data_IF_652831955606
#
_entry.id   IF_652831955606
#
_cell.length_a   1.000
_cell.length_b   1.000
_cell.length_c   1.000
_cell.angle_alpha   90.00
_cell.angle_beta   90.00
_cell.angle_gamma   90.00
#
_symmetry.space_group_name_H-M   'P 1'
#
loop_
_entity.id
_entity.type
_entity.pdbx_description
1 polymer ?
#
# COMPACT_ATOMS: atom_id res chain seq x y z
N UNK A 1 20.72 -16.25 4.67
CA UNK A 1 20.62 -15.71 3.83
C UNK A 1 18.92 -14.79 4.31
N UNK A 2 19.21 -13.03 4.54
CA UNK A 2 18.25 -12.59 4.64
C UNK A 2 17.78 -11.43 4.15
N UNK A 3 16.20 -11.20 4.11
CA UNK A 3 16.29 -10.09 2.73
C UNK A 3 14.84 -9.63 4.26
N UNK A 4 15.12 -8.07 3.88
CA UNK A 4 14.23 -6.93 4.25
C UNK A 4 12.78 -6.36 2.85
N UNK A 5 11.98 -6.49 3.63
CA UNK A 5 10.81 -6.22 3.27
C UNK A 5 10.16 -5.03 3.34
N UNK A 6 9.59 -3.99 2.78
CA UNK A 6 9.82 -2.85 3.14
C UNK A 6 8.35 -2.77 2.23
N UNK A 7 7.09 -2.51 3.33
CA UNK A 7 5.88 -2.23 3.03
C UNK A 7 5.45 -1.07 2.66
N UNK A 8 5.24 -0.64 1.51
CA UNK A 8 3.40 0.14 1.36
C UNK A 8 3.71 1.81 1.80
N UNK A 9 5.80 2.29 1.74
CA UNK A 9 6.01 3.32 1.98
C UNK A 9 5.52 4.36 1.17
N UNK A 10 4.35 4.61 0.49
CA UNK A 10 3.68 4.99 -0.45
C UNK A 10 3.02 6.50 0.34
N UNK A 11 2.98 7.68 -0.44
CA UNK A 11 2.64 8.61 -0.28
C UNK A 11 0.93 8.70 0.33
N UNK A 12 0.32 8.26 0.14
CA UNK A 12 -1.42 8.00 0.59
C UNK A 12 -1.47 7.70 1.70
N UNK A 13 -0.33 6.87 2.39
CA UNK A 13 -0.48 6.17 3.61
C UNK A 13 0.56 7.19 5.00
N UNK A 14 1.25 8.19 3.81
CA UNK A 14 2.31 8.98 4.95
C UNK A 14 1.35 10.59 4.95
N UNK A 15 2.06 11.63 5.74
CA UNK A 15 1.20 12.21 6.23
C UNK A 15 0.31 13.66 4.98
N UNK A 16 -0.66 14.41 4.49
CA UNK A 16 -1.64 14.47 3.87
C UNK A 16 -1.44 14.18 2.44
N UNK A 17 -1.35 12.75 3.05
CA UNK A 17 -1.81 11.09 1.72
C UNK A 17 -3.68 11.26 2.50
N UNK A 18 -4.05 10.56 1.27
CA UNK A 18 -5.61 9.68 1.16
C UNK A 18 -5.97 9.35 2.17
N UNK A 19 -4.83 8.53 2.62
CA UNK A 19 -4.96 7.43 4.08
C UNK A 19 -4.07 7.33 4.79
N UNK A 20 -3.41 8.91 5.11
CA UNK A 20 -2.83 8.97 5.88
C UNK A 20 -2.86 8.39 7.32
N UNK A 21 -1.81 7.62 7.79
CA UNK A 21 -1.05 6.89 9.11
C UNK A 21 -0.57 8.62 9.47
N UNK A 22 -1.08 8.88 10.84
CA UNK A 22 -0.17 10.00 11.95
C UNK A 22 0.86 9.65 11.95
N UNK A 23 1.86 10.13 11.40
CA UNK A 23 3.17 10.09 11.89
C UNK A 23 4.00 8.90 11.60
N UNK A 24 3.53 8.85 10.24
CA UNK A 24 3.73 7.52 9.50
C UNK A 24 5.42 7.71 8.59
N UNK A 25 5.39 8.97 8.39
CA UNK A 25 7.39 9.17 7.92
C UNK A 25 8.53 9.38 8.96
N UNK A 26 7.67 9.65 10.25
CA UNK A 26 8.70 9.13 11.43
C UNK A 26 9.55 8.20 11.10
N UNK A 27 8.91 6.68 10.19
CA UNK A 27 9.56 5.52 10.07
C UNK A 27 11.23 5.33 9.04
N UNK A 28 10.83 6.57 7.92
CA UNK A 28 12.03 6.71 7.08
C UNK A 28 13.08 6.47 7.49
N UNK A 29 13.67 7.52 7.96
CA UNK A 29 15.00 7.48 8.50
C UNK A 29 15.44 5.79 9.06
N UNK A 30 14.43 5.38 9.78
CA UNK A 30 14.50 3.63 10.52
C UNK A 30 14.50 2.95 9.27
N UNK A 31 13.63 3.05 8.31
CA UNK A 31 13.52 1.75 7.22
C UNK A 31 15.02 1.84 6.44
N UNK A 32 15.36 3.54 6.03
CA UNK A 32 16.58 3.84 5.38
C UNK A 32 18.06 2.99 5.62
N UNK A 33 17.66 3.42 7.53
CA UNK A 33 19.29 2.58 7.64
C UNK A 33 18.82 1.22 8.19
N UNK A 34 18.02 0.40 7.95
CA UNK A 34 17.58 -0.67 7.78
C UNK A 34 18.29 -1.66 6.45
N UNK A 35 17.64 -0.65 5.16
CA UNK A 35 18.14 -0.85 3.86
C UNK A 35 19.45 -0.79 3.36
N UNK A 36 19.85 -0.04 4.15
CA UNK A 36 21.64 -0.31 3.96
C UNK A 36 22.56 -1.31 4.53
N UNK A 37 21.27 -1.74 5.53
CA UNK A 37 22.09 -2.98 6.08
C UNK A 37 21.84 -4.29 5.65
N UNK A 38 21.01 -4.02 4.43
CA UNK A 38 20.27 -5.44 4.16
C UNK A 38 21.10 -5.60 2.54
N UNK A 39 21.83 -6.58 2.07
CA UNK A 39 22.57 -7.21 0.81
C UNK A 39 20.57 -7.73 0.03
N UNK A 40 19.62 -7.77 0.35
CA UNK A 40 18.61 -8.02 -0.29
C UNK A 40 17.29 -7.23 0.60
N UNK A 41 16.53 -6.63 -0.39
CA UNK A 41 15.79 -5.24 -0.16
C UNK A 41 14.72 -5.64 -1.39
N UNK A 42 13.04 -6.03 -0.85
CA UNK A 42 11.85 -5.70 -1.62
C UNK A 42 11.36 -4.97 -0.84
N UNK A 43 10.78 -4.39 -2.23
CA UNK A 43 9.44 -3.26 -1.52
C UNK A 43 8.13 -3.67 -2.26
N UNK A 44 7.33 -3.31 -1.34
CA UNK A 44 6.01 -3.62 -1.87
C UNK A 44 5.11 -2.57 -1.96
N UNK A 45 4.21 -2.51 -2.92
CA UNK A 45 3.45 -1.16 -3.44
C UNK A 45 2.21 -1.67 -3.70
N UNK A 46 1.25 -0.80 -2.85
CA UNK A 46 -0.48 -1.22 -2.96
C UNK A 46 -0.77 -0.33 -4.53
N UNK A 47 -1.19 -1.10 -5.38
CA UNK A 47 -1.32 -0.88 -6.91
C UNK A 47 -3.31 -0.76 -6.84
N UNK A 48 -4.13 -0.30 -6.58
CA UNK A 48 -5.33 -0.42 -6.94
C UNK A 48 -5.52 0.21 -7.87
N UNK A 49 -6.48 -0.30 -8.84
CA UNK A 49 -6.84 0.33 -10.23
C UNK A 49 -8.09 1.37 -9.63
N UNK A 50 -8.62 1.86 -10.32
CA UNK A 50 -9.97 3.21 -10.14
C UNK A 50 -10.68 2.21 -10.02
N UNK A 51 -11.22 2.69 -8.97
CA UNK A 51 -13.31 2.02 -8.60
C UNK A 51 -12.82 0.49 -7.83
N UNK A 52 -11.71 -0.06 -7.64
CA UNK A 52 -11.09 -1.21 -7.04
C UNK A 52 -12.38 -1.31 -5.53
N UNK A 53 -12.68 -2.90 -5.73
CA UNK A 53 -14.09 -2.56 -4.69
C UNK A 53 -13.49 -2.50 -2.90
N UNK A 54 -12.20 -2.45 -2.63
CA UNK A 54 -11.77 -2.08 -1.24
C UNK A 54 -12.44 -0.33 -1.04
N UNK A 55 -12.45 0.11 -2.20
CA UNK A 55 -12.77 1.56 -1.73
C UNK A 55 -13.99 1.96 -1.78
N UNK A 56 -14.74 2.98 -0.57
CA UNK A 56 -16.41 3.31 -0.23
C UNK A 56 -17.01 3.87 -1.48
N UNK A 57 -16.59 4.64 -2.43
CA UNK A 57 -16.39 5.21 -3.45
C UNK A 57 -17.42 4.29 -4.67
N UNK A 58 -16.48 2.75 -4.32
CA UNK A 58 -16.65 1.81 -5.65
C UNK A 58 -18.55 1.27 -5.12
N UNK A 59 -18.84 1.51 -4.03
CA UNK A 59 -20.46 1.11 -3.73
C UNK A 59 -21.36 2.23 -3.28
N UNK A 60 -22.45 2.09 -3.91
CA UNK A 60 -23.22 3.23 -3.79
C UNK A 60 -23.69 2.97 -2.01
N UNK A 61 -24.60 3.80 -1.38
CA UNK A 61 -24.96 4.01 -0.38
C UNK A 61 -24.05 3.75 0.36
N UNK A 62 -22.69 3.31 0.36
CA UNK A 62 -21.66 2.90 1.31
C UNK A 62 -20.72 4.10 2.10
N UNK A 63 -19.93 4.67 3.23
CA UNK A 63 -19.06 5.25 3.63
C UNK A 63 -17.65 4.17 4.02
N UNK A 64 -16.61 5.13 4.04
CA UNK A 64 -14.98 4.97 4.59
C UNK A 64 -15.97 4.38 6.30
N UNK A 65 -15.66 3.17 6.20
CA UNK A 65 -15.48 2.24 7.39
C UNK A 65 -16.51 1.94 7.84
N UNK A 66 -17.43 1.41 6.62
CA UNK A 66 -17.89 0.02 6.67
C UNK A 66 -18.22 -1.06 6.17
N UNK A 67 -18.60 -2.39 6.64
CA UNK A 67 -18.03 -3.40 6.05
C UNK A 67 -19.10 -4.43 4.65
N UNK A 68 -18.64 -4.54 3.94
CA UNK A 68 -19.79 -5.42 3.10
C UNK A 68 -18.89 -6.84 2.79
N UNK A 69 -19.82 -7.64 2.48
CA UNK A 69 -19.24 -9.07 1.52
C UNK A 69 -18.73 -8.57 0.61
N UNK A 70 -17.66 -9.08 0.23
CA UNK A 70 -16.71 -9.12 -1.11
C UNK A 70 -15.89 -10.82 -0.96
N UNK A 71 -16.88 -11.60 -1.92
CA UNK A 71 -16.96 -12.76 -1.96
C UNK A 71 -17.14 -13.64 -0.91
N UNK A 72 -15.85 -14.26 -0.46
CA UNK A 72 -16.06 -14.76 1.06
C UNK A 72 -15.39 -14.14 2.18
N UNK A 73 -15.14 -13.10 1.93
CA UNK A 73 -14.67 -12.06 3.07
C UNK A 73 -15.28 -10.87 3.16
N UNK A 74 -15.53 -10.66 4.54
CA UNK A 74 -15.85 -9.27 5.17
C UNK A 74 -14.78 -8.58 4.84
N UNK A 75 -15.16 -7.52 4.05
CA UNK A 75 -14.34 -6.49 3.36
C UNK A 75 -14.65 -4.56 3.97
N UNK A 76 -13.48 -4.46 4.48
CA UNK A 76 -13.93 -2.86 5.35
C UNK A 76 -13.45 -1.84 3.86
N UNK A 77 -14.60 -1.00 4.24
CA UNK A 77 -14.05 0.00 2.84
C UNK A 77 -13.17 1.21 3.42
N UNK A 78 -12.26 1.32 2.58
CA UNK A 78 -11.43 2.79 3.03
C UNK A 78 -12.00 3.58 1.77
N UNK A 79 -11.01 4.88 2.07
CA UNK A 79 -10.82 5.90 1.50
C UNK A 79 -9.88 5.33 0.11
N UNK A 80 -10.37 5.87 -1.63
CA UNK A 80 -9.76 5.95 -2.26
C UNK A 80 -8.18 5.89 -2.30
N UNK A 81 -7.45 5.33 -2.45
CA UNK A 81 -6.04 5.52 -2.38
C UNK A 81 -4.85 4.72 -2.88
N UNK A 82 -3.85 4.76 -3.28
CA UNK A 82 -2.49 4.12 -3.45
C UNK A 82 -3.00 3.52 -5.15
N UNK A 83 -3.83 4.70 -5.96
CA UNK A 83 -4.51 4.03 -7.46
C UNK A 83 -3.31 4.13 -8.30
N UNK A 84 -3.15 3.32 -9.43
CA UNK A 84 -1.89 2.89 -10.09
C UNK A 84 -1.78 4.13 -11.21
N UNK A 85 -0.54 5.09 -11.00
CA UNK A 85 -0.16 6.07 -11.81
C UNK A 85 0.01 7.00 -11.26
N UNK A 86 -1.39 7.32 -9.98
CA UNK A 86 -1.55 8.32 -9.33
C UNK A 86 -0.42 8.75 -7.95
N UNK A 87 -0.15 10.06 -8.13
CA UNK A 87 0.87 10.80 -7.03
C UNK A 87 0.95 9.98 -5.78
N UNK A 88 -0.41 9.73 -4.85
CA UNK A 88 -0.63 8.73 -3.69
C UNK A 88 0.01 7.26 -3.78
N UNK A 89 0.01 6.59 -4.80
CA UNK A 89 0.69 5.42 -5.17
C UNK A 89 2.17 5.70 -4.86
N UNK A 90 2.77 6.70 -5.13
CA UNK A 90 4.40 6.43 -5.24
C UNK A 90 4.89 6.48 -4.11
N UNK A 91 6.29 6.01 -3.65
CA UNK A 91 6.76 5.80 -2.93
C UNK A 91 7.56 7.18 -2.44
N UNK A 92 7.40 7.44 -0.92
CA UNK A 92 7.65 8.83 -0.83
C UNK A 92 9.09 9.20 -0.99
N UNK A 93 9.37 9.66 -1.16
CA UNK A 93 10.48 10.54 -2.25
C UNK A 93 12.06 10.49 -0.98
N UNK A 94 11.82 10.49 0.23
CA UNK A 94 12.77 10.10 1.05
C UNK A 94 13.14 9.09 1.21
N UNK A 95 12.59 8.07 0.32
CA UNK A 95 12.78 6.50 0.60
C UNK A 95 13.40 6.12 0.27
N UNK A 96 14.56 5.49 0.37
CA UNK A 96 16.27 4.56 -0.54
C UNK A 96 15.96 3.90 -1.20
N UNK A 97 16.34 3.70 -2.38
CA UNK A 97 15.92 2.40 -3.32
C UNK A 97 17.22 1.74 -3.25
N UNK A 98 17.42 0.41 -3.13
CA UNK A 98 18.80 -0.53 -3.71
C UNK A 98 18.95 -0.47 -5.25
N UNK A 99 20.19 -0.54 -5.72
CA UNK A 99 20.46 -0.90 -7.03
C UNK A 99 19.97 -2.26 -7.16
N UNK A 100 19.08 -2.50 -8.23
CA UNK A 100 18.34 -3.57 -8.82
C UNK A 100 17.04 -3.72 -7.83
N UNK A 101 16.63 -3.03 -6.95
CA UNK A 101 15.46 -3.09 -5.98
C UNK A 101 13.95 -3.51 -6.90
N UNK A 102 13.48 -4.66 -6.53
CA UNK A 102 11.93 -5.60 -7.41
C UNK A 102 10.86 -4.71 -6.24
N UNK A 103 10.53 -4.70 -6.84
CA UNK A 103 9.08 -3.66 -6.31
C UNK A 103 7.86 -4.36 -6.80
N UNK A 104 7.21 -5.14 -5.78
CA UNK A 104 5.71 -5.98 -6.17
C UNK A 104 4.55 -5.55 -5.97
N UNK A 105 4.00 -5.36 -6.76
CA UNK A 105 2.32 -4.95 -6.70
C UNK A 105 1.34 -5.26 -6.09
N UNK A 106 0.70 -5.15 -5.41
CA UNK A 106 -0.31 -5.80 -4.87
C UNK A 106 -1.92 -5.22 -5.00
N UNK A 107 -2.68 -5.77 -4.53
CA UNK A 107 -3.90 -5.17 -5.16
C UNK A 107 -4.29 -4.97 -6.11
N UNK A 108 -3.97 -5.73 -7.05
CA UNK A 108 -4.04 -4.98 -8.69
C UNK A 108 -5.33 -5.45 -8.54
N UNK A 109 -6.22 -6.39 -8.85
CA UNK A 109 -7.52 -7.15 -8.46
C UNK A 109 -8.21 -6.33 -8.76
N UNK A 110 -9.35 -5.59 -9.25
CA UNK A 110 -10.43 -5.07 -8.80
C UNK A 110 -11.34 -5.39 -7.77
N UNK A 111 -11.60 -7.02 -7.72
CA UNK A 111 -12.50 -7.69 -7.12
C UNK A 111 -12.00 -8.48 -5.75
N UNK A 112 -10.45 -8.58 -5.62
CA UNK A 112 -9.88 -9.18 -4.46
C UNK A 112 -8.63 -8.07 -3.78
N UNK A 113 -9.49 -7.72 -2.73
CA UNK A 113 -7.95 -6.83 -1.94
C UNK A 113 -6.67 -7.82 -1.73
N UNK A 114 -6.09 -6.84 -1.05
CA UNK A 114 -4.59 -7.43 -0.82
C UNK A 114 -3.45 -6.79 -0.04
N UNK A 115 -3.93 -7.01 1.92
CA UNK A 115 -2.88 -6.82 2.61
C UNK A 115 -1.48 -7.39 2.57
N UNK A 116 -1.23 -8.83 2.50
CA UNK A 116 -0.68 -9.25 2.48
C UNK A 116 0.34 -9.20 1.29
N UNK A 117 1.56 -8.76 1.09
CA UNK A 117 2.64 -9.15 -0.06
C UNK A 117 2.46 -10.31 -0.62
N UNK A 118 1.87 -11.76 0.34
CA UNK A 118 2.45 -13.07 -0.55
C UNK A 118 1.08 -13.84 -0.88
N UNK A 119 0.03 -13.29 -0.47
CA UNK A 119 -1.51 -13.96 -0.93
C UNK A 119 -2.78 -12.47 -1.10
N UNK A 120 -3.38 -12.82 -1.96
CA UNK A 120 -4.51 -12.09 -1.68
C UNK A 120 -5.27 -12.38 -0.60
N UNK A 121 -6.41 -11.81 -0.29
CA UNK A 121 -7.85 -11.50 0.78
C UNK A 121 -8.61 -12.87 0.35
#
# INVERSE_FOLDING_TARGET
MEILIVVDVQNDFLEGGALEVRGGSRIIPVVNSLIERFSHVIYTQDWHPAGHKSFASSHRGKAVGDFIRLGTIDQYLWPDHCIQGSFGAKFHDKLLFRAGAKVFQKGMNENIDSYSAFYDN
#
